data_IF_589266345923
#
_entry.id   IF_589266345923
#
_cell.length_a   1.000
_cell.length_b   1.000
_cell.length_c   1.000
_cell.angle_alpha   90.00
_cell.angle_beta   90.00
_cell.angle_gamma   90.00
#
_symmetry.space_group_name_H-M   'P 1'
#
loop_
_entity.id
_entity.type
_entity.pdbx_description
1 polymer ?
#
# COMPACT_ATOMS: atom_id res chain seq x y z
N UNK A 1 -17.92 11.79 17.43
CA UNK A 1 -16.44 12.18 17.54
C UNK A 1 -15.95 13.15 16.89
N UNK A 2 -15.05 13.63 17.97
CA UNK A 2 -14.56 15.09 17.75
C UNK A 2 -12.74 14.60 16.78
N UNK A 3 -12.67 13.91 16.56
CA UNK A 3 -11.23 13.42 15.66
C UNK A 3 -11.51 11.93 15.74
N UNK A 4 -11.20 10.86 14.51
CA UNK A 4 -10.78 9.51 14.62
C UNK A 4 -9.17 9.41 13.89
N UNK A 5 -8.74 7.93 14.07
CA UNK A 5 -7.51 7.64 13.60
C UNK A 5 -8.60 7.06 12.50
N UNK A 6 -8.39 7.05 10.90
CA UNK A 6 -8.95 6.00 9.86
C UNK A 6 -7.99 5.68 9.49
N UNK A 7 -7.99 4.06 8.84
CA UNK A 7 -6.76 3.21 8.21
C UNK A 7 -7.79 3.96 6.68
N UNK A 8 -6.09 4.37 5.99
CA UNK A 8 -6.15 4.96 4.46
C UNK A 8 -7.04 4.14 3.61
N UNK A 9 -7.45 2.91 3.69
CA UNK A 9 -8.24 1.99 3.04
C UNK A 9 -9.41 2.47 3.27
N UNK A 10 -10.12 2.90 4.24
CA UNK A 10 -11.56 3.17 4.72
C UNK A 10 -11.67 4.66 4.26
N UNK A 11 -11.23 5.73 4.59
CA UNK A 11 -10.48 6.81 4.23
C UNK A 11 -10.95 6.98 2.73
N UNK A 12 -10.44 6.60 1.99
CA UNK A 12 -10.53 6.27 0.63
C UNK A 12 -11.83 5.84 -0.25
N UNK A 13 -12.22 5.25 0.35
CA UNK A 13 -13.72 5.07 0.25
C UNK A 13 -14.59 5.56 0.63
N UNK A 14 -14.62 6.38 1.38
CA UNK A 14 -15.46 6.92 2.00
C UNK A 14 -15.32 8.58 1.36
N UNK A 15 -13.82 8.44 0.21
CA UNK A 15 -13.98 9.54 -0.17
C UNK A 15 -13.15 10.78 -0.22
N UNK A 16 -12.18 10.52 1.30
CA UNK A 16 -11.30 10.88 1.81
C UNK A 16 -9.91 11.02 1.19
N UNK A 17 -9.21 12.32 1.46
CA UNK A 17 -7.74 12.03 0.88
C UNK A 17 -6.65 12.50 1.95
N UNK A 18 -6.38 11.30 2.14
CA UNK A 18 -5.72 11.35 4.02
C UNK A 18 -4.50 12.76 3.43
N UNK A 19 -3.70 13.07 2.58
CA UNK A 19 -2.97 14.18 2.16
C UNK A 19 -3.29 15.07 1.99
N UNK A 20 -4.67 15.55 2.06
CA UNK A 20 -5.52 16.55 2.01
C UNK A 20 -6.18 17.34 3.09
N UNK A 21 -7.01 16.15 3.77
CA UNK A 21 -8.30 16.48 4.79
C UNK A 21 -7.77 15.48 5.80
N UNK A 22 -6.65 15.14 6.03
CA UNK A 22 -6.16 14.69 7.48
C UNK A 22 -5.51 15.51 8.39
N UNK A 23 -6.49 15.66 10.15
CA UNK A 23 -5.19 16.63 10.85
C UNK A 23 -3.93 16.09 10.93
N UNK A 24 -3.05 14.91 11.01
CA UNK A 24 -2.31 14.75 11.14
C UNK A 24 -2.33 13.48 10.12
N UNK A 25 -0.89 13.02 10.04
CA UNK A 25 -0.55 12.33 8.88
C UNK A 25 0.64 11.24 9.46
N UNK A 26 0.79 9.93 9.71
CA UNK A 26 1.96 9.39 9.76
C UNK A 26 3.08 9.14 8.72
N UNK A 27 4.38 9.34 8.93
CA UNK A 27 5.69 9.18 8.43
C UNK A 27 5.66 7.89 7.89
N UNK A 28 6.29 8.27 6.38
CA UNK A 28 6.33 7.41 5.31
C UNK A 28 6.93 6.12 5.68
N UNK A 29 8.64 6.59 6.78
CA UNK A 29 9.29 5.78 7.11
C UNK A 29 8.57 5.00 8.84
N UNK A 30 7.77 3.95 8.11
CA UNK A 30 6.85 3.20 9.26
C UNK A 30 6.90 1.41 9.00
N UNK A 31 6.56 0.53 10.06
CA UNK A 31 6.76 -0.70 9.99
C UNK A 31 5.25 -1.35 9.54
N UNK A 32 4.18 -0.44 8.39
CA UNK A 32 3.12 -1.02 8.44
C UNK A 32 3.21 -0.80 6.83
N UNK A 33 4.31 -1.54 6.28
CA UNK A 33 3.97 -1.80 4.41
C UNK A 33 3.03 -3.20 4.82
N UNK A 34 1.87 -2.54 3.66
CA UNK A 34 0.96 -3.78 3.86
C UNK A 34 1.81 -4.92 2.59
N UNK A 35 1.09 -6.33 2.99
CA UNK A 35 2.04 -7.77 2.44
C UNK A 35 0.79 -8.14 1.62
N UNK A 36 1.72 -8.94 0.71
CA UNK A 36 1.14 -10.42 0.16
C UNK A 36 1.44 -11.62 1.19
N UNK A 37 0.48 -12.06 1.51
CA UNK A 37 0.41 -13.25 2.58
C UNK A 37 -0.10 -14.69 1.57
N UNK A 38 0.57 -15.71 1.69
CA UNK A 38 0.36 -17.03 1.03
C UNK A 38 0.53 -17.82 1.96
N UNK A 39 -0.07 -18.97 1.74
CA UNK A 39 -0.04 -20.78 2.48
C UNK A 39 1.53 -20.82 2.50
N UNK A 40 2.00 -22.02 3.66
CA UNK A 40 2.91 -22.15 3.71
C UNK A 40 3.22 -23.14 3.26
N UNK A 41 4.16 -23.89 2.45
CA UNK A 41 4.60 -24.64 1.37
C UNK A 41 4.21 -23.88 0.30
N UNK A 42 3.74 -22.83 -0.33
CA UNK A 42 3.25 -22.60 -1.67
C UNK A 42 4.25 -21.42 -2.72
N UNK A 43 5.20 -20.68 -1.33
CA UNK A 43 5.96 -20.44 -2.17
C UNK A 43 6.70 -20.46 -3.29
N UNK A 44 7.24 -21.44 -3.96
CA UNK A 44 7.52 -21.80 -5.38
C UNK A 44 6.97 -22.10 -6.38
N UNK A 45 5.33 -21.81 -6.19
CA UNK A 45 4.13 -22.01 -7.08
C UNK A 45 4.61 -20.41 -8.37
N UNK A 46 4.65 -21.02 -9.83
CA UNK A 46 5.32 -20.02 -10.52
C UNK A 46 4.62 -18.91 -10.81
N UNK A 47 2.56 -18.91 -10.39
CA UNK A 47 1.70 -17.86 -10.59
C UNK A 47 2.37 -16.88 -8.84
N UNK A 48 2.81 -17.45 -8.35
CA UNK A 48 3.18 -16.24 -7.16
C UNK A 48 4.43 -15.72 -7.06
N UNK A 49 5.24 -16.44 -8.02
CA UNK A 49 6.64 -15.79 -8.62
C UNK A 49 6.35 -14.35 -9.50
N UNK A 50 5.08 -15.01 -10.26
CA UNK A 50 4.99 -14.07 -11.42
C UNK A 50 4.17 -12.74 -10.46
N UNK A 51 3.43 -12.84 -9.65
CA UNK A 51 2.43 -11.59 -9.17
C UNK A 51 3.52 -10.97 -8.10
N UNK A 52 4.41 -11.34 -7.55
CA UNK A 52 5.59 -10.54 -7.10
C UNK A 52 5.97 -9.97 -7.82
N UNK A 53 7.05 -10.11 -9.08
CA UNK A 53 7.53 -9.14 -9.87
C UNK A 53 6.54 -8.84 -10.55
N UNK A 54 5.57 -8.60 -10.94
CA UNK A 54 4.48 -7.80 -11.18
C UNK A 54 4.25 -6.28 -10.62
N UNK A 55 3.98 -7.04 -8.95
CA UNK A 55 3.91 -5.97 -8.02
C UNK A 55 5.28 -4.81 -7.54
N UNK A 56 6.39 -5.48 -8.02
CA UNK A 56 7.46 -4.68 -7.77
C UNK A 56 7.84 -3.75 -9.03
N UNK A 57 7.05 -3.74 -9.95
CA UNK A 57 7.76 -3.12 -11.15
C UNK A 57 7.25 -1.32 -11.31
N UNK A 58 8.15 -0.86 -11.58
CA UNK A 58 8.26 0.38 -11.95
C UNK A 58 6.43 1.24 -12.27
N UNK A 59 6.44 0.53 -13.50
CA UNK A 59 5.00 0.20 -13.97
C UNK A 59 3.92 0.68 -12.91
N UNK A 60 3.89 -0.64 -11.94
CA UNK A 60 2.96 -0.41 -11.07
C UNK A 60 3.17 0.37 -10.21
N UNK A 61 4.72 1.09 -9.63
CA UNK A 61 4.53 1.91 -8.98
C UNK A 61 4.22 3.48 -9.01
N UNK A 62 4.06 3.41 -10.89
CA UNK A 62 3.82 4.72 -11.42
C UNK A 62 2.26 4.19 -10.87
N UNK A 63 1.21 3.30 -11.79
CA UNK A 63 -0.04 3.40 -11.13
C UNK A 63 -0.50 3.89 -9.91
N UNK A 64 0.42 3.56 -8.93
CA UNK A 64 -0.06 3.58 -7.49
C UNK A 64 -0.01 5.06 -7.07
N UNK A 65 0.83 5.81 -7.71
CA UNK A 65 1.44 7.00 -7.42
C UNK A 65 -0.11 8.00 -8.35
N UNK A 66 -0.23 7.72 -9.11
CA UNK A 66 -1.08 7.95 -10.01
C UNK A 66 -2.29 7.94 -9.72
N UNK A 67 -2.92 6.92 -9.67
CA UNK A 67 -4.68 6.18 -8.52
C UNK A 67 -4.98 7.07 -7.79
N UNK A 68 -3.81 6.55 -6.61
CA UNK A 68 -4.15 7.04 -5.43
C UNK A 68 -3.38 8.78 -5.25
N UNK A 69 -2.91 9.69 -5.95
CA UNK A 69 -2.56 10.74 -5.69
C UNK A 69 -1.56 10.99 -4.49
N UNK A 70 -0.63 10.29 -4.30
CA UNK A 70 -0.03 10.09 -3.01
C UNK A 70 -0.38 9.48 -1.68
N UNK A 71 -1.63 9.08 -1.67
CA UNK A 71 -2.34 8.46 -0.77
C UNK A 71 -1.65 7.14 -0.22
N UNK A 72 -1.16 6.49 -1.45
CA UNK A 72 -0.57 5.36 -1.15
C UNK A 72 0.92 5.57 -1.71
N UNK A 73 1.33 4.91 -0.89
CA UNK A 73 2.99 5.25 -0.86
C UNK A 73 3.79 3.69 -1.41
N UNK A 74 4.20 3.55 -2.75
CA UNK A 74 4.73 2.01 -3.45
C UNK A 74 6.08 1.67 -2.46
N UNK A 75 6.03 0.89 -1.81
CA UNK A 75 7.43 0.02 -1.69
C UNK A 75 8.17 -1.19 -2.99
N UNK A 76 9.17 -0.59 -3.16
CA UNK A 76 10.07 -1.70 -4.59
C UNK A 76 10.79 -2.53 -3.63
N UNK A 77 11.20 -2.48 -2.36
CA UNK A 77 12.33 -3.16 -2.06
C UNK A 77 11.43 -4.24 -1.21
N UNK A 78 12.12 -5.77 -0.89
CA UNK A 78 11.60 -6.55 -0.23
C UNK A 78 11.44 -6.09 1.15
N UNK A 79 10.76 -6.29 2.03
CA UNK A 79 10.77 -6.08 3.25
C UNK A 79 11.39 -7.12 4.27
N UNK A 80 12.79 -6.97 4.91
CA UNK A 80 13.26 -7.77 5.45
C UNK A 80 12.42 -9.16 6.57
#
# INVERSE_FOLDING_TARGET
VDAAAIPTNYALQAGLNPSKDALAIESDDSPYANIIAIRDGDGKEPKLEALKKVMLTEKMRAFILKEYKGAIIPVLKECP
#
